data_IF_906450761320
#
_entry.id   IF_906450761320
#
_cell.length_a   1.000
_cell.length_b   1.000
_cell.length_c   1.000
_cell.angle_alpha   90.00
_cell.angle_beta   90.00
_cell.angle_gamma   90.00
#
_symmetry.space_group_name_H-M   'P 1'
#
loop_
_entity.id
_entity.type
_entity.pdbx_description
1 polymer ?
#
# COMPACT_ATOMS: atom_id res chain seq x y z
N UNK A 1 -30.27 -22.32 -42.66
CA UNK A 1 -30.29 -23.37 -41.87
C UNK A 1 -29.10 -23.42 -41.03
N UNK A 2 -29.71 -23.50 -39.52
CA UNK A 2 -29.35 -23.74 -38.42
C UNK A 2 -28.58 -25.11 -37.88
N UNK A 3 -27.66 -25.41 -37.92
CA UNK A 3 -26.77 -26.46 -37.28
C UNK A 3 -26.69 -26.33 -36.11
N UNK A 4 -27.03 -27.01 -35.05
CA UNK A 4 -26.22 -26.61 -33.36
C UNK A 4 -24.46 -27.09 -33.48
N UNK A 5 -23.41 -26.62 -32.64
CA UNK A 5 -22.25 -27.35 -32.72
C UNK A 5 -22.44 -27.97 -31.56
N UNK A 6 -21.77 -29.16 -31.54
CA UNK A 6 -21.19 -30.01 -30.27
C UNK A 6 -20.39 -29.36 -29.25
N UNK A 7 -20.52 -30.41 -27.96
CA UNK A 7 -20.14 -29.32 -26.77
C UNK A 7 -18.28 -29.70 -26.79
N UNK A 8 -17.56 -28.61 -27.19
CA UNK A 8 -16.18 -28.83 -26.81
C UNK A 8 -16.01 -29.90 -25.70
N UNK A 9 -14.23 -30.99 -25.84
CA UNK A 9 -13.89 -31.23 -25.50
C UNK A 9 -12.73 -30.70 -24.69
N UNK A 10 -12.46 -31.45 -23.51
CA UNK A 10 -11.94 -30.87 -22.29
C UNK A 10 -10.06 -30.96 -22.98
N UNK A 11 -9.65 -29.62 -22.74
CA UNK A 11 -7.91 -29.86 -23.31
C UNK A 11 -7.66 -30.97 -22.46
N UNK A 12 -6.59 -31.20 -23.13
CA UNK A 12 -5.45 -32.87 -22.97
C UNK A 12 -4.54 -31.53 -22.31
N UNK A 13 -3.61 -32.15 -21.02
CA UNK A 13 -2.50 -31.60 -20.39
C UNK A 13 -1.32 -31.61 -21.12
N UNK A 14 -1.01 -30.64 -21.24
CA UNK A 14 0.89 -30.33 -21.56
C UNK A 14 1.31 -31.28 -21.53
N UNK A 15 2.27 -32.09 -22.00
CA UNK A 15 3.38 -33.04 -21.70
C UNK A 15 4.83 -32.18 -20.95
N UNK A 16 5.32 -32.02 -20.22
CA UNK A 16 6.57 -31.66 -19.70
C UNK A 16 7.99 -32.53 -20.82
N UNK A 17 8.53 -31.36 -21.80
CA UNK A 17 9.67 -32.11 -22.32
C UNK A 17 10.54 -30.94 -21.38
N UNK A 18 11.95 -31.86 -21.48
CA UNK A 18 13.46 -30.91 -21.10
C UNK A 18 13.21 -30.91 -19.68
N UNK A 19 14.32 -32.09 -19.09
CA UNK A 19 15.46 -31.71 -17.75
C UNK A 19 15.38 -33.53 -18.11
N UNK A 20 16.40 -33.63 -19.63
CA UNK A 20 17.18 -34.42 -19.58
C UNK A 20 18.41 -34.56 -19.07
N UNK A 21 18.49 -35.61 -18.46
CA UNK A 21 19.81 -36.20 -17.87
C UNK A 21 20.85 -35.27 -17.44
N UNK A 22 21.33 -34.80 -16.08
CA UNK A 22 22.23 -35.02 -15.21
C UNK A 22 22.57 -35.79 -13.91
N UNK A 23 23.84 -36.48 -14.38
CA UNK A 23 24.21 -37.75 -13.56
C UNK A 23 24.74 -36.38 -12.35
N UNK A 24 24.50 -36.93 -11.53
CA UNK A 24 24.61 -36.25 -9.83
C UNK A 24 24.73 -37.61 -9.47
N UNK A 25 25.71 -38.38 -8.95
CA UNK A 25 26.29 -39.12 -8.03
C UNK A 25 24.91 -40.50 -7.62
N UNK A 26 25.00 -41.66 -8.08
CA UNK A 26 24.79 -42.80 -7.58
C UNK A 26 24.15 -42.72 -6.20
N UNK A 27 22.82 -42.26 -6.13
CA UNK A 27 22.35 -42.24 -4.94
C UNK A 27 21.11 -43.07 -4.96
N UNK A 28 20.52 -43.86 -4.37
CA UNK A 28 19.50 -45.11 -4.95
C UNK A 28 18.51 -44.09 -3.71
N UNK A 29 17.34 -43.79 -4.77
CA UNK A 29 16.04 -43.68 -3.68
C UNK A 29 15.90 -44.30 -2.32
N UNK A 30 16.21 -45.54 -3.06
CA UNK A 30 16.50 -46.52 -1.29
C UNK A 30 17.58 -45.96 0.22
N UNK A 31 18.79 -45.40 -0.31
CA UNK A 31 19.30 -44.49 0.88
C UNK A 31 19.01 -43.51 1.24
N UNK A 32 17.99 -42.82 0.35
CA UNK A 32 17.45 -41.46 0.97
C UNK A 32 16.13 -42.05 1.70
N UNK A 33 15.78 -42.86 1.36
CA UNK A 33 14.69 -43.48 2.62
C UNK A 33 15.18 -43.99 3.62
N UNK A 34 16.13 -44.79 3.96
CA UNK A 34 17.31 -45.63 4.54
C UNK A 34 17.71 -44.09 5.71
N UNK A 35 18.74 -43.24 5.39
CA UNK A 35 19.35 -42.12 5.64
C UNK A 35 17.90 -41.58 6.58
N UNK A 36 16.87 -40.84 5.57
CA UNK A 36 15.84 -40.28 6.24
C UNK A 36 15.20 -40.89 7.37
N UNK A 37 15.09 -42.33 8.02
CA UNK A 37 14.24 -43.13 8.55
C UNK A 37 15.18 -43.65 10.04
N UNK A 38 16.58 -43.63 9.53
CA UNK A 38 17.33 -43.53 10.42
C UNK A 38 17.69 -42.09 11.57
N UNK A 39 17.05 -41.06 11.09
CA UNK A 39 16.48 -39.94 11.82
C UNK A 39 17.04 -38.80 11.53
N UNK A 40 17.82 -38.58 10.37
CA UNK A 40 18.58 -37.46 9.49
C UNK A 40 17.06 -36.34 8.87
N UNK A 41 17.26 -35.34 9.09
CA UNK A 41 16.58 -34.12 8.79
C UNK A 41 16.61 -34.17 6.69
N UNK A 42 14.88 -33.92 6.64
CA UNK A 42 15.39 -33.95 4.67
C UNK A 42 16.06 -33.03 4.08
N UNK A 43 16.66 -32.13 5.15
CA UNK A 43 17.85 -31.13 4.24
C UNK A 43 19.34 -31.57 4.61
N UNK A 44 19.57 -32.69 5.57
CA UNK A 44 20.56 -33.21 6.06
C UNK A 44 20.94 -34.25 4.81
N UNK A 45 19.38 -35.04 4.98
CA UNK A 45 19.72 -36.32 3.51
C UNK A 45 20.06 -35.02 2.51
N UNK A 46 19.54 -34.45 1.93
CA UNK A 46 19.79 -33.73 0.66
C UNK A 46 20.94 -33.55 0.85
N UNK A 47 21.87 -32.55 1.53
CA UNK A 47 22.81 -32.48 1.45
C UNK A 47 24.16 -33.83 1.32
N UNK A 48 23.65 -34.84 1.83
CA UNK A 48 24.77 -36.31 1.83
C UNK A 48 24.56 -36.66 0.68
N UNK A 49 23.11 -36.51 -0.24
CA UNK A 49 23.06 -36.33 -1.44
C UNK A 49 23.16 -35.78 -3.01
N UNK A 50 23.35 -34.12 -2.11
CA UNK A 50 23.85 -33.27 -3.76
C UNK A 50 22.57 -32.57 -4.40
N UNK A 51 21.27 -32.74 -3.16
CA UNK A 51 19.92 -32.48 -3.53
C UNK A 51 18.99 -31.77 -3.17
N UNK A 52 18.49 -30.67 -3.29
CA UNK A 52 17.54 -29.88 -2.59
C UNK A 52 16.77 -30.83 -1.27
N UNK A 53 16.20 -30.20 -0.16
CA UNK A 53 15.45 -31.15 0.04
C UNK A 53 14.22 -31.43 -0.21
N UNK A 54 13.89 -30.23 -0.70
CA UNK A 54 12.48 -30.95 -1.13
C UNK A 54 11.90 -31.82 -2.66
N UNK A 55 13.40 -31.78 -3.38
CA UNK A 55 13.48 -33.62 -3.77
C UNK A 55 13.36 -34.60 -3.12
N UNK A 56 14.72 -35.00 -1.83
CA UNK A 56 13.82 -35.75 -0.74
C UNK A 56 12.43 -35.63 -0.31
N UNK A 57 12.12 -34.74 -0.48
CA UNK A 57 10.58 -35.06 0.04
C UNK A 57 9.40 -35.21 -1.02
N UNK A 58 9.93 -35.19 -2.15
CA UNK A 58 9.18 -35.53 -3.60
C UNK A 58 9.68 -37.62 -3.21
N UNK A 59 10.54 -37.93 -3.33
CA UNK A 59 11.32 -38.92 -3.49
C UNK A 59 10.64 -40.16 -2.28
N UNK A 60 10.84 -39.57 -1.25
CA UNK A 60 10.04 -40.46 0.18
C UNK A 60 8.60 -40.78 -0.24
N UNK A 61 8.15 -39.36 -1.05
CA UNK A 61 6.16 -39.59 -0.80
C UNK A 61 6.41 -40.90 -2.34
N UNK A 62 7.37 -40.52 -3.31
CA UNK A 62 7.09 -41.86 -4.82
C UNK A 62 7.23 -42.99 -4.00
N UNK A 63 7.74 -43.10 -2.52
CA UNK A 63 8.18 -44.52 -1.97
C UNK A 63 7.02 -44.47 -0.56
N UNK A 64 6.12 -44.08 -0.62
CA UNK A 64 5.18 -43.68 0.73
C UNK A 64 5.58 -43.87 1.88
N UNK A 65 6.32 -42.92 1.75
CA UNK A 65 7.03 -42.52 3.22
C UNK A 65 6.88 -41.15 3.47
N UNK A 66 5.81 -41.11 4.32
CA UNK A 66 5.35 -39.48 4.93
C UNK A 66 6.47 -38.66 5.68
N UNK A 67 7.04 -37.20 5.21
CA UNK A 67 7.66 -36.85 5.63
C UNK A 67 7.40 -36.58 7.47
N UNK A 68 8.20 -36.74 8.43
CA UNK A 68 7.83 -36.48 9.83
C UNK A 68 7.06 -35.07 9.33
N UNK A 69 6.26 -34.80 10.37
CA UNK A 69 5.65 -33.23 10.65
C UNK A 69 6.69 -33.11 11.33
N UNK A 70 7.33 -31.44 10.56
CA UNK A 70 8.18 -30.60 11.56
C UNK A 70 8.32 -30.62 12.98
N UNK A 71 8.80 -30.98 13.75
CA UNK A 71 9.01 -30.59 15.35
C UNK A 71 7.77 -29.26 15.61
N UNK A 72 7.02 -29.30 15.48
CA UNK A 72 5.64 -27.84 16.26
C UNK A 72 6.68 -26.80 16.69
N UNK A 73 7.11 -26.04 16.48
CA UNK A 73 7.51 -24.75 16.95
C UNK A 73 5.61 -24.95 17.57
N UNK A 74 5.70 -25.25 18.99
CA UNK A 74 4.44 -24.99 19.77
C UNK A 74 4.26 -23.47 20.15
N UNK A 75 3.53 -23.31 19.11
CA UNK A 75 2.50 -22.21 19.58
C UNK A 75 1.37 -22.39 20.57
N UNK A 76 0.86 -21.42 21.55
CA UNK A 76 -0.05 -21.47 22.21
C UNK A 76 -1.56 -21.77 21.25
N UNK A 77 -2.26 -22.76 21.62
CA UNK A 77 -3.42 -23.13 21.07
C UNK A 77 -4.36 -22.32 21.17
N UNK A 78 -4.71 -21.35 22.67
CA UNK A 78 -5.86 -20.70 23.12
C UNK A 78 -5.58 -19.28 22.45
N UNK A 79 -6.54 -19.00 21.78
CA UNK A 79 -7.00 -17.63 21.11
C UNK A 79 -7.01 -16.47 21.87
N UNK A 80 -7.61 -16.90 22.83
CA UNK A 80 -7.72 -15.51 24.24
C UNK A 80 -6.33 -15.32 24.26
N UNK A 81 -5.32 -15.97 24.40
CA UNK A 81 -3.63 -15.93 24.66
C UNK A 81 -3.46 -15.11 23.95
N UNK A 82 -3.74 -14.80 22.38
CA UNK A 82 -3.33 -14.46 20.85
C UNK A 82 -3.88 -13.06 21.17
N UNK A 83 -4.68 -12.97 21.14
CA UNK A 83 -6.15 -11.61 21.91
C UNK A 83 -5.38 -10.94 23.00
N UNK A 84 -4.97 -11.46 24.32
CA UNK A 84 -4.19 -10.98 25.04
C UNK A 84 -2.96 -10.48 24.99
N UNK A 85 -2.04 -11.41 24.06
CA UNK A 85 -0.82 -10.89 23.04
C UNK A 85 -0.92 -9.45 22.54
N UNK A 86 -2.11 -9.29 21.68
CA UNK A 86 -2.00 -8.15 20.85
C UNK A 86 -2.98 -7.17 21.31
N UNK A 87 -3.95 -7.43 22.60
CA UNK A 87 -4.15 -5.88 22.79
C UNK A 87 -2.94 -4.78 23.39
N UNK A 88 -3.30 -3.77 22.88
CA UNK A 88 -2.37 -2.38 23.27
C UNK A 88 -2.50 -2.96 25.31
N UNK A 89 -1.10 -2.24 25.58
CA UNK A 89 -0.62 -2.66 27.31
C UNK A 89 -0.20 -1.65 27.36
N UNK A 90 -0.43 -0.98 28.90
CA UNK A 90 0.71 0.13 29.23
C UNK A 90 1.52 -0.75 30.05
N UNK A 91 3.26 -0.82 29.83
CA UNK A 91 4.16 -1.00 30.91
C UNK A 91 5.25 -0.22 30.85
N UNK A 92 5.19 0.25 32.08
CA UNK A 92 6.21 1.39 32.53
C UNK A 92 6.19 2.95 32.16
N UNK A 93 4.35 3.30 32.57
CA UNK A 93 4.19 4.11 31.82
C UNK A 93 3.64 4.28 30.03
N UNK A 94 4.62 3.29 29.16
CA UNK A 94 4.53 3.07 27.77
C UNK A 94 3.32 2.58 27.31
N UNK A 95 2.87 2.40 26.30
CA UNK A 95 1.75 1.52 25.12
C UNK A 95 2.60 0.89 24.82
N UNK A 96 2.87 -0.51 25.08
CA UNK A 96 3.67 -1.54 23.88
C UNK A 96 2.25 -1.83 22.99
N UNK A 97 2.30 -2.19 21.77
CA UNK A 97 1.20 -2.29 20.74
C UNK A 97 1.60 -3.64 21.17
N UNK A 98 -0.12 -4.55 20.77
CA UNK A 98 0.46 -5.91 20.14
C UNK A 98 1.05 -5.93 19.12
N UNK A 99 2.09 -5.64 18.83
CA UNK A 99 3.00 -5.65 17.34
C UNK A 99 2.93 -7.35 17.08
N UNK A 100 2.73 -7.53 15.86
CA UNK A 100 3.16 -8.85 15.41
C UNK A 100 4.81 -9.31 15.30
N UNK A 101 5.51 -8.10 15.02
CA UNK A 101 7.22 -8.08 14.65
C UNK A 101 7.84 -8.64 15.75
N UNK A 102 7.02 -8.28 17.32
CA UNK A 102 7.77 -8.67 18.52
C UNK A 102 7.43 -10.26 18.31
N UNK A 103 5.76 -11.08 18.12
CA UNK A 103 5.41 -12.17 18.49
C UNK A 103 6.22 -13.01 17.34
N UNK A 104 6.26 -12.28 16.02
CA UNK A 104 7.60 -12.64 15.28
C UNK A 104 8.92 -13.30 15.44
N UNK A 105 9.57 -12.12 16.22
CA UNK A 105 10.70 -12.32 16.69
C UNK A 105 10.70 -13.28 18.14
N UNK A 106 9.96 -13.28 19.05
CA UNK A 106 9.67 -14.09 20.44
C UNK A 106 9.65 -15.36 19.66
N UNK A 107 8.42 -15.81 18.38
CA UNK A 107 8.91 -16.88 17.62
C UNK A 107 10.01 -17.42 16.52
N UNK A 108 10.57 -16.28 16.55
CA UNK A 108 11.66 -16.88 15.49
C UNK A 108 11.17 -17.06 13.77
N UNK A 109 10.04 -15.95 13.93
CA UNK A 109 9.16 -16.80 12.57
C UNK A 109 8.83 -15.30 12.48
N UNK A 110 8.54 -15.47 10.95
CA UNK A 110 8.28 -13.78 9.99
C UNK A 110 7.03 -13.78 10.50
N UNK A 111 6.87 -12.07 10.15
CA UNK A 111 5.77 -11.60 10.55
C UNK A 111 4.10 -11.80 9.98
N UNK A 112 4.59 -12.35 8.57
CA UNK A 112 3.52 -13.09 8.09
C UNK A 112 2.99 -14.76 8.17
N UNK A 113 3.80 -14.99 9.08
CA UNK A 113 3.75 -16.62 9.41
C UNK A 113 2.69 -16.41 10.70
N UNK A 114 2.96 -15.02 11.37
CA UNK A 114 2.67 -15.06 12.57
C UNK A 114 0.82 -14.68 11.90
N UNK A 115 0.44 -13.68 11.29
CA UNK A 115 -0.70 -13.79 10.60
C UNK A 115 -1.81 -14.65 10.10
N UNK A 116 -0.68 -15.44 9.57
CA UNK A 116 -1.76 -16.95 8.53
C UNK A 116 -2.04 -17.53 10.12
N UNK A 117 -1.41 -17.41 11.34
CA UNK A 117 -1.99 -18.36 12.25
C UNK A 117 -3.23 -18.26 13.26
N UNK A 118 -3.05 -16.15 13.10
CA UNK A 118 -4.48 -15.89 13.64
C UNK A 118 -5.43 -15.97 12.73
N UNK A 119 -5.37 -15.56 11.25
CA UNK A 119 -6.24 -16.04 10.77
C UNK A 119 -7.12 -17.07 10.88
N UNK A 120 -6.22 -18.10 10.86
CA UNK A 120 -6.46 -19.69 11.64
C UNK A 120 -6.96 -19.91 12.18
N UNK A 121 -6.96 -18.75 13.27
CA UNK A 121 -7.70 -19.26 14.81
C UNK A 121 -8.67 -18.04 14.78
N UNK A 122 -9.15 -17.25 13.81
CA UNK A 122 -10.42 -16.32 13.86
C UNK A 122 -9.92 -15.30 14.65
N UNK A 123 -8.62 -14.74 15.23
CA UNK A 123 -7.76 -13.61 15.96
C UNK A 123 -8.01 -12.47 14.83
N UNK A 124 -9.14 -11.81 15.18
CA UNK A 124 -8.75 -10.85 14.80
C UNK A 124 -8.11 -9.51 14.81
N UNK A 125 -6.69 -9.39 14.22
CA UNK A 125 -5.65 -8.84 14.49
C UNK A 125 -6.11 -7.20 12.90
N UNK A 126 -6.67 -6.64 13.61
CA UNK A 126 -7.06 -5.04 13.30
C UNK A 126 -5.98 -4.13 13.42
N UNK A 127 -5.81 -3.91 12.52
CA UNK A 127 -4.32 -2.96 13.13
C UNK A 127 -4.48 -1.55 13.34
N UNK A 128 -5.77 -1.29 14.19
CA UNK A 128 -6.03 -0.29 15.20
C UNK A 128 -4.91 0.60 15.40
N UNK A 129 -5.28 1.65 14.68
CA UNK A 129 -3.63 3.29 15.11
C UNK A 129 -4.89 3.64 16.27
N UNK A 130 -4.58 3.43 18.01
CA UNK A 130 -4.67 3.27 18.42
C UNK A 130 -3.91 4.61 18.89
N UNK A 131 -4.47 6.05 19.33
CA UNK A 131 -3.84 7.26 19.21
C UNK A 131 -3.87 6.69 21.03
N UNK A 132 -2.66 7.51 21.01
CA UNK A 132 -2.18 7.50 22.59
C UNK A 132 -3.57 8.73 23.22
N UNK A 133 -3.43 9.10 24.65
CA UNK A 133 -4.47 9.75 25.45
C UNK A 133 -4.18 11.60 24.94
N UNK A 134 -4.95 12.21 24.71
CA UNK A 134 -4.29 13.92 23.97
C UNK A 134 -3.90 14.11 25.12
N UNK A 135 -3.76 13.82 26.82
CA UNK A 135 -3.10 14.48 27.83
C UNK A 135 -1.65 13.75 27.68
N UNK A 136 -1.45 12.78 27.09
CA UNK A 136 -0.16 11.68 27.10
C UNK A 136 0.87 12.40 26.96
N UNK A 137 2.06 12.21 28.01
CA UNK A 137 3.51 12.89 27.82
C UNK A 137 4.04 13.07 26.48
N UNK A 138 4.40 14.32 26.13
CA UNK A 138 5.36 14.26 24.77
C UNK A 138 6.05 13.23 24.05
N UNK A 139 6.60 12.95 24.96
CA UNK A 139 7.55 11.68 24.36
C UNK A 139 6.85 10.56 24.05
N UNK A 140 5.45 10.35 24.98
CA UNK A 140 4.80 9.38 24.43
C UNK A 140 4.27 9.20 22.91
N UNK A 141 3.76 10.60 22.72
CA UNK A 141 2.98 10.97 21.29
C UNK A 141 4.13 10.70 20.38
N UNK A 142 5.20 11.44 20.83
CA UNK A 142 6.12 11.29 19.55
C UNK A 142 6.85 9.84 19.31
N UNK A 143 7.01 8.81 20.18
CA UNK A 143 7.01 6.90 19.83
C UNK A 143 5.93 6.96 18.98
N UNK A 144 4.26 7.34 19.31
CA UNK A 144 3.40 7.26 18.62
C UNK A 144 3.30 7.47 17.27
N UNK A 145 3.77 8.93 16.97
CA UNK A 145 4.08 9.08 15.38
C UNK A 145 5.41 8.13 14.92
N UNK A 146 6.31 7.80 15.28
CA UNK A 146 7.55 7.31 15.15
C UNK A 146 7.34 6.22 14.72
N UNK A 147 6.62 5.51 15.67
CA UNK A 147 5.85 3.75 15.31
C UNK A 147 4.92 3.70 14.06
N UNK A 148 3.79 5.13 14.10
CA UNK A 148 2.69 4.98 13.22
C UNK A 148 3.14 5.44 11.53
N UNK A 149 4.69 5.45 10.89
CA UNK A 149 4.99 6.00 10.08
C UNK A 149 6.12 5.59 9.88
N UNK A 150 6.58 5.83 8.44
CA UNK A 150 7.85 4.84 7.93
C UNK A 150 8.35 6.50 7.13
N UNK A 151 9.96 6.65 7.37
CA UNK A 151 10.84 7.29 6.70
C UNK A 151 10.84 7.05 4.97
N UNK A 152 10.20 8.54 4.22
CA UNK A 152 10.28 8.45 2.64
C UNK A 152 10.84 9.57 2.19
N UNK A 153 12.51 9.55 2.22
CA UNK A 153 13.10 11.12 2.03
C UNK A 153 12.75 11.93 3.40
N UNK A 154 12.69 12.97 3.32
CA UNK A 154 11.95 13.85 4.20
C UNK A 154 10.61 13.92 5.12
N UNK A 155 10.14 12.95 4.09
CA UNK A 155 8.52 12.14 4.77
C UNK A 155 8.00 12.03 5.59
N UNK A 156 7.28 11.49 6.77
CA UNK A 156 6.77 10.28 7.61
C UNK A 156 5.29 10.15 7.18
N UNK A 157 5.94 8.83 6.70
CA UNK A 157 4.58 8.00 5.62
C UNK A 157 3.66 7.65 6.67
N UNK A 158 2.30 7.63 6.34
CA UNK A 158 1.38 6.89 7.57
C UNK A 158 1.20 5.46 7.06
N UNK A 159 1.62 4.25 7.93
CA UNK A 159 1.64 3.05 8.01
C UNK A 159 0.39 2.44 7.92
N UNK A 160 -0.48 2.70 8.43
CA UNK A 160 -2.03 2.29 8.67
C UNK A 160 -2.99 2.19 7.36
N UNK A 161 -4.05 1.84 6.77
CA UNK A 161 -4.78 1.51 6.15
C UNK A 161 -4.93 3.00 5.65
N UNK A 162 -4.95 3.29 4.42
CA UNK A 162 -5.84 4.79 3.89
C UNK A 162 -6.86 4.49 3.60
N UNK A 163 -8.21 5.52 4.62
CA UNK A 163 -9.34 5.42 3.52
C UNK A 163 -9.59 5.76 2.54
N UNK A 164 -10.32 5.80 1.38
CA UNK A 164 -10.70 6.60 0.13
C UNK A 164 -10.84 7.60 0.66
N UNK A 165 -10.82 8.27 1.99
CA UNK A 165 -10.08 9.88 1.78
C UNK A 165 -8.74 9.84 1.35
N UNK A 166 -8.86 11.74 1.18
CA UNK A 166 -7.48 12.37 0.62
C UNK A 166 -6.32 12.26 1.70
N UNK A 167 -6.66 12.07 2.82
CA UNK A 167 -6.03 12.06 4.17
C UNK A 167 -6.20 11.02 5.16
N UNK A 168 -5.33 9.97 5.93
CA UNK A 168 -5.22 8.94 7.05
C UNK A 168 -6.63 10.03 7.76
N UNK A 169 -7.42 9.31 8.58
CA UNK A 169 -7.96 9.81 9.63
C UNK A 169 -7.78 8.20 11.15
N UNK A 170 -8.29 8.93 12.20
CA UNK A 170 -8.61 7.84 13.42
C UNK A 170 -9.10 8.51 14.27
N UNK A 171 -9.85 7.47 15.33
CA UNK A 171 -10.46 7.76 16.33
C UNK A 171 -9.90 8.01 17.48
N UNK A 172 -10.12 9.58 17.74
CA UNK A 172 -9.86 9.90 18.75
C UNK A 172 -10.37 10.97 20.53
N UNK A 173 -10.38 10.29 20.92
CA UNK A 173 -11.66 11.18 21.85
C UNK A 173 -13.29 11.31 20.89
N UNK A 174 -13.32 10.03 21.07
CA UNK A 174 -14.68 9.77 20.34
C UNK A 174 -15.00 9.90 18.71
N UNK A 175 -14.23 11.02 18.21
CA UNK A 175 -14.51 11.31 17.06
C UNK A 175 -13.21 11.38 16.03
N UNK A 176 -13.18 11.03 14.58
CA UNK A 176 -13.27 10.73 13.70
C UNK A 176 -12.21 11.57 13.75
N UNK A 177 -11.10 12.07 13.48
CA UNK A 177 -9.78 13.32 13.19
C UNK A 177 -8.69 12.55 12.32
N UNK A 178 -8.48 13.74 11.35
CA UNK A 178 -7.10 13.79 10.24
C UNK A 178 -6.13 13.52 11.38
N UNK A 179 -4.98 12.48 10.98
CA UNK A 179 -4.27 12.12 11.90
C UNK A 179 -3.00 13.39 11.48
N UNK A 180 -2.85 13.99 10.34
CA UNK A 180 -1.86 15.31 10.55
C UNK A 180 -2.36 16.36 11.10
N UNK A 181 -3.56 16.85 11.48
CA UNK A 181 -4.50 17.64 12.79
C UNK A 181 -4.02 17.43 13.95
N UNK A 182 -3.78 16.00 14.51
CA UNK A 182 -3.29 15.82 15.96
C UNK A 182 -1.65 15.80 16.28
N UNK A 183 -0.81 15.54 14.94
CA UNK A 183 0.27 15.85 14.95
C UNK A 183 0.37 17.74 15.31
N UNK A 184 -0.32 18.18 14.24
CA UNK A 184 -0.08 20.45 14.42
C UNK A 184 -0.24 20.26 15.82
N UNK A 185 -1.42 19.86 16.49
CA UNK A 185 -2.22 20.25 17.80
C UNK A 185 -1.13 20.12 18.90
N UNK A 186 -0.71 18.65 19.14
CA UNK A 186 0.97 18.37 19.84
C UNK A 186 1.90 19.12 19.96
N UNK A 187 2.47 19.62 18.50
CA UNK A 187 3.56 20.65 18.43
C UNK A 187 3.43 21.91 18.24
N UNK A 188 2.20 22.56 17.93
CA UNK A 188 2.09 24.20 17.74
C UNK A 188 0.84 24.39 18.59
N UNK A 189 -0.11 23.74 19.30
CA UNK A 189 -1.46 24.13 20.08
C UNK A 189 -2.22 24.36 19.11
N UNK A 190 -3.04 25.30 19.47
CA UNK A 190 -4.28 25.33 19.11
C UNK A 190 -4.45 26.38 17.66
N UNK A 191 -5.11 25.90 16.63
CA UNK A 191 -5.33 26.64 15.36
C UNK A 191 -5.70 27.99 15.38
N UNK A 192 -5.36 29.10 15.26
CA UNK A 192 -5.43 30.13 14.55
C UNK A 192 -6.48 30.57 13.90
N UNK A 193 -7.83 31.29 14.68
CA UNK A 193 -9.35 31.35 14.38
C UNK A 193 -8.90 31.42 12.38
N UNK A 194 -9.76 30.53 11.57
CA UNK A 194 -10.28 30.50 10.28
C UNK A 194 -9.20 30.03 9.42
N UNK A 195 -8.07 28.79 10.21
CA UNK A 195 -7.09 28.37 9.73
C UNK A 195 -7.39 27.08 9.68
N UNK A 196 -6.50 26.41 8.33
CA UNK A 196 -6.63 24.81 8.42
C UNK A 196 -4.93 24.59 8.50
N UNK A 197 -5.07 23.39 9.12
CA UNK A 197 -3.53 22.39 8.91
C UNK A 197 -3.32 21.90 7.35
N UNK A 198 -2.22 22.53 6.62
CA UNK A 198 -2.34 22.02 5.14
C UNK A 198 -0.84 21.07 5.12
N UNK A 199 0.02 20.63 3.85
CA UNK A 199 0.84 20.49 3.69
C UNK A 199 2.08 21.81 3.47
N UNK A 200 2.95 21.72 3.77
CA UNK A 200 3.87 22.85 2.58
C UNK A 200 4.19 22.53 1.18
N UNK A 201 4.38 23.73 0.99
CA UNK A 201 4.58 23.28 -1.10
C UNK A 201 6.01 22.79 -0.81
N UNK A 202 6.21 21.46 -1.60
CA UNK A 202 6.93 20.67 -1.54
C UNK A 202 6.53 19.25 -1.13
N UNK A 203 5.85 19.21 -0.21
CA UNK A 203 5.26 17.66 0.50
C UNK A 203 4.32 17.02 -0.53
N UNK A 204 4.36 16.15 -1.34
CA UNK A 204 3.54 15.84 -2.47
C UNK A 204 2.56 14.73 -1.52
N UNK A 205 3.03 14.40 -0.43
CA UNK A 205 2.05 13.08 0.39
C UNK A 205 1.12 13.35 1.34
N UNK A 206 0.25 13.38 0.98
CA UNK A 206 -1.50 13.98 1.78
C UNK A 206 -1.21 13.42 3.08
N UNK A 207 -0.38 11.70 3.25
CA UNK A 207 -0.10 10.80 4.77
C UNK A 207 0.92 11.15 5.26
N UNK A 208 1.42 12.01 4.88
CA UNK A 208 2.90 13.16 5.43
C UNK A 208 2.74 13.46 6.87
N UNK A 209 3.13 12.64 7.92
CA UNK A 209 2.74 13.62 9.20
C UNK A 209 4.23 13.98 9.92
N UNK A 210 5.29 14.92 9.41
CA UNK A 210 6.20 15.10 9.67
C UNK A 210 5.86 16.63 9.86
N UNK A 211 6.01 17.02 11.29
CA UNK A 211 5.41 18.43 11.82
C UNK A 211 5.77 19.22 11.16
N UNK A 212 7.30 19.87 10.48
CA UNK A 212 7.58 20.29 9.51
C UNK A 212 7.10 20.99 8.12
N UNK A 213 7.07 19.95 8.05
CA UNK A 213 5.54 19.58 6.91
C UNK A 213 4.38 20.42 6.91
N UNK A 214 4.33 20.59 7.83
CA UNK A 214 2.59 20.92 8.41
C UNK A 214 2.33 22.30 8.59
N UNK A 215 1.30 22.85 8.01
CA UNK A 215 1.60 24.29 8.04
C UNK A 215 -0.40 24.91 8.39
N UNK A 216 -0.39 26.09 9.18
CA UNK A 216 -1.58 26.50 9.55
C UNK A 216 -1.55 27.69 8.54
N UNK A 217 -3.09 27.07 7.24
CA UNK A 217 -2.99 28.75 6.32
C UNK A 217 -4.75 28.42 6.44
N UNK A 218 -4.96 29.78 5.88
CA UNK A 218 -6.66 30.11 5.51
C UNK A 218 -6.55 29.47 4.28
N UNK A 219 -8.10 29.02 4.03
CA UNK A 219 -8.42 27.88 2.91
C UNK A 219 -7.98 28.91 1.40
N UNK A 220 -8.02 30.20 1.83
CA UNK A 220 -8.10 31.14 0.15
C UNK A 220 -6.44 31.12 0.03
N UNK A 221 -5.60 31.00 1.11
CA UNK A 221 -3.98 30.84 0.62
C UNK A 221 -3.88 29.90 0.28
N UNK A 222 -4.38 28.79 0.99
CA UNK A 222 -4.23 27.10 -0.06
C UNK A 222 -4.51 27.51 -1.39
N UNK A 223 -5.71 27.60 -1.54
CA UNK A 223 -5.92 27.80 -2.86
C UNK A 223 -4.90 28.52 -4.17
N UNK A 224 -5.04 29.82 -3.34
CA UNK A 224 -4.15 30.62 -3.92
C UNK A 224 -2.75 29.76 -4.54
N UNK A 225 -1.91 29.12 -3.14
CA UNK A 225 -0.71 28.26 -3.40
C UNK A 225 -1.20 26.88 -4.65
N UNK A 226 -2.25 26.37 -4.74
CA UNK A 226 -2.53 25.26 -5.74
C UNK A 226 -3.04 26.09 -6.93
N UNK A 227 -3.32 26.92 -7.14
CA UNK A 227 -3.44 27.45 -8.39
C UNK A 227 -2.55 28.60 -9.23
N UNK A 228 -1.38 28.37 -8.11
CA UNK A 228 -0.06 29.18 -8.58
C UNK A 228 1.39 28.58 -8.88
N UNK A 229 1.12 26.43 -8.17
CA UNK A 229 1.42 25.25 -8.82
C UNK A 229 0.96 24.87 -10.08
N UNK A 230 -0.34 25.85 -10.57
CA UNK A 230 -0.91 24.78 -11.78
C UNK A 230 -1.80 23.37 -11.72
N UNK A 231 -1.76 23.22 -9.92
CA UNK A 231 -2.24 21.78 -9.85
C UNK A 231 -3.77 21.51 -10.69
N UNK A 232 -4.56 23.10 -10.85
CA UNK A 232 -5.77 22.48 -11.68
C UNK A 232 -5.74 22.48 -13.32
N UNK A 233 -6.18 21.22 -13.59
CA UNK A 233 -6.38 20.71 -15.05
C UNK A 233 -6.65 21.92 -15.71
N UNK A 234 -6.13 22.95 -16.69
CA UNK A 234 -6.66 23.56 -17.18
C UNK A 234 -6.27 23.23 -18.95
N UNK A 235 -6.98 24.37 -19.93
CA UNK A 235 -6.80 24.09 -21.50
C UNK A 235 -7.55 22.91 -21.83
N UNK A 236 -6.96 21.95 -22.58
CA UNK A 236 -7.18 20.33 -22.74
C UNK A 236 -7.10 19.62 -21.64
N UNK A 237 -5.71 19.52 -21.00
CA UNK A 237 -6.14 18.62 -19.56
C UNK A 237 -7.52 18.77 -18.73
N UNK A 238 -8.23 19.43 -19.05
CA UNK A 238 -9.69 19.90 -18.50
C UNK A 238 -10.41 18.25 -18.89
N UNK A 239 -11.11 17.30 -18.11
CA UNK A 239 -11.83 16.65 -18.78
C UNK A 239 -13.10 16.88 -19.55
N UNK A 240 -13.36 17.99 -19.58
CA UNK A 240 -14.51 18.20 -20.40
C UNK A 240 -14.10 19.26 -21.28
N UNK A 241 -12.99 19.79 -21.92
CA UNK A 241 -11.97 20.11 -22.75
C UNK A 241 -12.71 19.84 -24.40
N UNK A 242 -13.08 20.58 -25.11
CA UNK A 242 -13.80 19.99 -26.08
C UNK A 242 -12.47 20.91 -27.40
N UNK A 243 -11.70 21.54 -27.03
CA UNK A 243 -10.48 21.92 -27.83
C UNK A 243 -9.29 21.07 -27.42
N UNK A 244 -8.46 20.75 -28.21
CA UNK A 244 -7.00 21.00 -27.94
C UNK A 244 -6.37 22.01 -27.72
N UNK A 245 -4.77 21.89 -27.39
CA UNK A 245 -3.84 22.81 -27.10
C UNK A 245 -3.81 23.52 -28.42
N UNK A 246 -3.51 22.78 -29.98
CA UNK A 246 -3.02 22.95 -30.60
C UNK A 246 -4.58 23.63 -31.39
N UNK A 247 -5.88 23.05 -31.16
CA UNK A 247 -6.87 23.83 -31.79
C UNK A 247 -7.43 25.22 -31.07
N UNK A 248 -6.57 25.44 -29.79
CA UNK A 248 -7.21 26.61 -29.18
C UNK A 248 -5.34 27.61 -29.51
N UNK A 249 -4.49 26.97 -30.21
CA UNK A 249 -3.44 27.99 -30.54
C UNK A 249 -3.75 28.47 -32.08
N UNK A 250 -4.27 27.28 -33.33
CA UNK A 250 -4.91 27.97 -34.28
C UNK A 250 -5.72 29.12 -34.39
N UNK A 251 -6.96 29.09 -33.38
CA UNK A 251 -7.72 29.95 -32.90
C UNK A 251 -7.10 31.07 -33.09
N UNK A 252 -5.99 31.25 -32.17
CA UNK A 252 -4.88 32.98 -31.78
C UNK A 252 -4.32 33.22 -33.09
N UNK A 253 -4.31 32.62 -33.67
CA UNK A 253 -3.13 32.41 -35.13
C UNK A 253 -4.50 32.73 -36.66
N UNK A 254 -5.29 32.37 -36.34
CA UNK A 254 -5.89 32.35 -37.15
C UNK A 254 -6.88 33.18 -37.92
N UNK A 255 -6.84 34.38 -38.44
CA UNK A 255 -7.44 35.82 -39.56
C UNK A 255 -8.98 35.05 -39.64
N UNK A 256 -9.38 34.05 -39.87
CA UNK A 256 -10.53 33.87 -40.35
C UNK A 256 -11.94 34.40 -39.21
N UNK A 257 -12.90 34.25 -39.89
CA UNK A 257 -13.99 34.45 -39.23
C UNK A 257 -13.93 34.19 -37.30
N UNK A 258 -14.50 34.36 -36.27
CA UNK A 258 -14.89 33.80 -35.24
C UNK A 258 -16.41 32.24 -35.88
N UNK A 259 -16.96 32.86 -36.61
CA UNK A 259 -17.90 31.99 -37.29
C UNK A 259 -17.50 30.24 -38.13
N UNK A 260 -16.37 30.99 -38.48
CA UNK A 260 -15.87 29.76 -39.56
C UNK A 260 -15.37 28.90 -39.00
N UNK A 261 -14.08 29.54 -38.10
CA UNK A 261 -13.09 28.86 -36.92
C UNK A 261 -14.18 27.67 -35.87
N UNK A 262 -15.16 28.60 -35.91
CA UNK A 262 -15.97 28.21 -34.49
C UNK A 262 -17.07 26.48 -35.32
N UNK A 263 -17.02 26.60 -37.04
CA UNK A 263 -17.79 25.59 -37.33
C UNK A 263 -16.47 24.51 -37.68
N UNK A 264 -15.45 25.16 -37.75
CA UNK A 264 -14.29 23.63 -38.49
C UNK A 264 -14.01 23.27 -36.84
N UNK A 265 -13.83 23.58 -35.59
CA UNK A 265 -13.51 23.38 -34.39
C UNK A 265 -14.52 22.69 -33.60
N UNK A 266 -15.65 22.48 -34.41
CA UNK A 266 -17.18 21.85 -33.42
C UNK A 266 -17.36 22.61 -32.18
N UNK A 267 -17.12 24.44 -32.31
CA UNK A 267 -17.20 24.74 -30.59
C UNK A 267 -18.45 25.66 -31.22
N UNK A 268 -19.14 26.96 -30.46
CA UNK A 268 -19.48 28.17 -30.47
C UNK A 268 -18.61 29.41 -30.61
N UNK A 269 -18.87 29.90 -31.56
CA UNK A 269 -18.13 31.02 -31.65
C UNK A 269 -18.13 32.19 -30.81
N UNK A 270 -18.62 32.28 -29.83
CA UNK A 270 -18.34 32.81 -28.61
C UNK A 270 -17.40 32.50 -27.65
N UNK A 271 -16.93 30.78 -27.61
CA UNK A 271 -15.73 30.01 -27.32
C UNK A 271 -15.12 30.60 -28.11
N UNK A 272 -14.78 30.78 -29.62
CA UNK A 272 -13.48 31.35 -30.19
C UNK A 272 -13.19 32.74 -29.55
N UNK A 273 -14.07 33.62 -29.74
CA UNK A 273 -14.12 35.03 -29.06
C UNK A 273 -13.56 34.85 -27.77
N UNK A 274 -13.80 34.04 -27.00
CA UNK A 274 -13.34 34.19 -25.74
C UNK A 274 -11.64 34.01 -26.12
N UNK A 275 -11.56 33.30 -26.44
CA UNK A 275 -10.15 32.93 -26.80
C UNK A 275 -9.25 33.68 -26.93
N UNK A 276 -9.66 34.09 -28.70
CA UNK A 276 -9.12 35.54 -28.96
C UNK A 276 -8.93 36.53 -27.72
N UNK A 277 -9.84 36.91 -27.30
CA UNK A 277 -10.13 38.24 -26.25
C UNK A 277 -9.13 37.39 -24.73
N UNK A 278 -8.21 36.51 -24.73
CA UNK A 278 -7.60 35.92 -23.59
C UNK A 278 -8.24 35.84 -22.08
N UNK A 279 -10.20 35.24 -22.74
CA UNK A 279 -10.97 35.30 -21.29
C UNK A 279 -10.67 33.75 -21.27
N UNK A 280 -10.78 33.00 -22.22
CA UNK A 280 -10.11 31.65 -22.17
C UNK A 280 -9.33 31.03 -22.72
N UNK A 281 -8.28 30.39 -22.09
CA UNK A 281 -7.17 29.71 -22.09
C UNK A 281 -6.34 30.48 -22.20
N UNK A 282 -6.37 31.17 -21.39
CA UNK A 282 -5.14 32.69 -20.32
C UNK A 282 -3.87 31.83 -20.48
N UNK A 283 -3.68 30.81 -20.26
CA UNK A 283 -2.48 30.31 -20.13
C UNK A 283 -1.53 30.21 -21.24
N UNK A 284 -1.97 30.33 -22.49
CA UNK A 284 -1.77 30.66 -23.86
C UNK A 284 -1.41 31.56 -23.77
N UNK A 285 -0.11 32.46 -24.45
CA UNK A 285 0.32 33.81 -24.51
C UNK A 285 -0.06 34.34 -25.79
N UNK A 286 0.19 35.30 -25.87
CA UNK A 286 -0.68 35.90 -26.80
C UNK A 286 0.60 36.74 -27.99
#
# INVERSE_FOLDING_TARGET
>A
MYQPDQPDQPDQPDQPDLLDQTTVGQTTVGQMVADYAGGASLAAVGAAHGVPWWIVRSRLRERGVLPRARPGRRYPADPEWWARQLEPRKVDGVWLRGDLARLAERFGVTTQAIRRRLALMGVEHRREAVVPDPHCAPEEFDRWVTTATQPEGDCLRWVFARRPYPYPTVRHDGDQRPVHHLVWARHHGALPPGQEVSHVAGCVHSDCLNPHHLVAMTPRARLDGLVSQGVFPHGDKHWWAKLSHDQAVAILESRASAADEARRMGVSPSTVRAIRSGRRWKHLQR
#
